data_IF_314495985665
#
_entry.id   IF_314495985665
#
_cell.length_a   1.000
_cell.length_b   1.000
_cell.length_c   1.000
_cell.angle_alpha   90.00
_cell.angle_beta   90.00
_cell.angle_gamma   90.00
#
_symmetry.space_group_name_H-M   'P 1'
#
loop_
_entity.id
_entity.type
_entity.pdbx_description
1 polymer ?
#
# COMPACT_ATOMS: atom_id res chain seq x y z
N UNK A 1 15.86 31.74 15.31
CA UNK A 1 13.99 31.24 15.26
C UNK A 1 14.52 29.76 13.72
N UNK A 2 14.82 28.89 13.71
CA UNK A 2 15.17 28.14 12.97
C UNK A 2 13.99 27.82 12.04
N UNK A 3 13.70 27.87 10.54
CA UNK A 3 12.48 28.52 9.56
C UNK A 3 12.20 27.18 9.89
N UNK A 4 10.63 26.99 10.00
CA UNK A 4 9.71 25.28 9.59
C UNK A 4 10.59 24.35 8.12
N UNK A 5 10.85 23.70 8.69
CA UNK A 5 11.44 22.96 7.61
C UNK A 5 10.59 22.74 6.15
N UNK A 6 11.16 23.29 4.79
CA UNK A 6 10.50 23.27 3.42
C UNK A 6 9.93 21.68 3.21
N UNK A 7 8.37 21.47 3.39
CA UNK A 7 8.43 20.02 3.39
C UNK A 7 8.22 19.78 2.34
N UNK A 8 8.99 18.33 2.01
CA UNK A 8 9.10 17.47 0.87
C UNK A 8 8.22 17.48 0.04
N UNK A 9 8.72 16.74 -1.37
CA UNK A 9 7.95 16.58 -2.66
C UNK A 9 6.56 15.80 -2.32
N UNK A 10 7.06 14.13 -1.10
CA UNK A 10 5.88 13.50 -0.74
C UNK A 10 5.05 14.23 0.11
N UNK A 11 5.29 15.02 1.20
CA UNK A 11 4.02 15.15 2.20
C UNK A 11 3.92 16.49 1.26
N UNK A 12 3.91 16.93 0.14
CA UNK A 12 2.46 18.14 -0.75
C UNK A 12 2.02 17.10 -1.27
N UNK A 13 2.32 16.13 -2.05
CA UNK A 13 1.49 15.13 -2.26
C UNK A 13 0.49 14.75 -1.52
N UNK A 14 1.14 14.45 -0.12
CA UNK A 14 0.09 13.43 0.36
C UNK A 14 -0.92 15.33 0.90
N UNK A 15 -0.54 15.99 0.76
CA UNK A 15 -1.46 17.23 1.40
C UNK A 15 -2.39 17.37 0.31
N UNK A 16 -2.04 17.18 -1.14
CA UNK A 16 -2.48 17.32 -1.95
C UNK A 16 -3.94 16.26 -2.11
N UNK A 17 -3.61 14.98 -2.14
CA UNK A 17 -4.15 13.66 -1.87
C UNK A 17 -5.53 14.01 -0.99
N UNK A 18 -4.77 14.21 0.41
CA UNK A 18 -5.84 15.07 1.54
C UNK A 18 -6.88 15.47 1.45
N UNK A 19 -6.63 17.22 0.26
CA UNK A 19 -7.41 18.08 -0.12
C UNK A 19 -7.96 17.28 -1.20
N UNK A 20 -7.81 16.92 -2.04
CA UNK A 20 -8.82 16.52 -3.07
C UNK A 20 -9.93 15.47 -2.37
N UNK A 21 -9.42 14.61 -1.26
CA UNK A 21 -10.34 13.50 -0.61
C UNK A 21 -11.18 14.46 0.41
N UNK A 22 -10.88 15.26 0.97
CA UNK A 22 -12.10 16.43 1.69
C UNK A 22 -12.72 17.08 0.75
N UNK A 23 -12.08 17.39 -0.68
CA UNK A 23 -13.18 18.00 -1.59
C UNK A 23 -14.17 17.05 -1.98
N UNK A 24 -13.97 16.38 -2.19
CA UNK A 24 -15.16 15.50 -2.79
C UNK A 24 -16.05 14.34 -1.67
N UNK A 25 -15.33 14.35 -0.53
CA UNK A 25 -16.11 14.08 0.53
C UNK A 25 -17.45 15.13 0.62
N UNK A 26 -16.80 16.49 0.55
CA UNK A 26 -18.01 17.21 1.02
C UNK A 26 -18.57 16.81 -0.10
N UNK A 27 -18.22 17.35 -1.91
CA UNK A 27 -19.49 17.49 -3.06
C UNK A 27 -19.97 16.12 -2.76
N UNK A 28 -20.01 15.50 -2.55
CA UNK A 28 -20.56 14.15 -2.47
C UNK A 28 -21.44 13.95 -1.40
N UNK A 29 -21.73 15.13 -0.41
CA UNK A 29 -22.55 15.06 0.43
C UNK A 29 -23.10 16.55 -0.44
N UNK A 30 -23.07 17.00 -1.40
CA UNK A 30 -23.97 18.10 -1.95
C UNK A 30 -23.30 19.63 -1.04
N UNK A 31 -22.53 19.70 -0.27
CA UNK A 31 -21.92 21.07 0.70
C UNK A 31 -21.09 21.13 0.42
N UNK A 32 -21.44 23.14 0.16
CA UNK A 32 -20.58 24.13 -0.20
C UNK A 32 -19.44 24.19 0.83
N UNK A 33 -17.98 25.03 0.65
CA UNK A 33 -17.10 25.45 1.11
C UNK A 33 -17.58 26.05 2.92
N UNK A 34 -18.69 26.85 2.28
CA UNK A 34 -18.88 27.50 3.71
C UNK A 34 -19.54 26.68 4.32
N UNK A 35 -20.14 25.66 4.32
CA UNK A 35 -21.23 24.72 4.78
C UNK A 35 -20.03 23.67 5.81
N UNK A 36 -19.45 23.14 4.96
CA UNK A 36 -17.98 22.30 5.59
C UNK A 36 -17.20 23.60 6.89
N UNK A 37 -16.90 24.66 6.49
CA UNK A 37 -15.75 25.48 7.22
C UNK A 37 -16.82 25.59 8.81
N UNK A 38 -17.98 25.58 8.74
CA UNK A 38 -19.11 26.21 9.42
C UNK A 38 -19.26 24.64 10.44
N UNK A 39 -19.69 23.47 9.83
CA UNK A 39 -19.59 22.48 10.48
C UNK A 39 -18.35 21.73 11.32
N UNK A 40 -17.34 22.05 10.43
CA UNK A 40 -15.83 21.67 11.19
C UNK A 40 -15.22 22.92 11.96
N UNK A 41 -16.35 24.06 11.68
CA UNK A 41 -15.95 25.18 12.55
C UNK A 41 -14.36 25.96 12.63
N UNK A 42 -13.89 26.12 11.27
CA UNK A 42 -12.84 26.39 10.46
C UNK A 42 -13.16 28.03 10.13
N UNK A 43 -12.78 28.87 9.72
CA UNK A 43 -12.55 29.83 8.73
C UNK A 43 -12.72 29.40 7.43
N UNK A 44 -13.86 30.32 6.44
CA UNK A 44 -14.06 29.54 4.94
C UNK A 44 -12.78 29.73 4.26
N UNK A 45 -11.68 30.55 4.54
CA UNK A 45 -10.67 30.78 4.03
C UNK A 45 -9.78 29.83 4.03
N UNK A 46 -9.47 29.11 5.30
CA UNK A 46 -8.61 28.03 5.31
C UNK A 46 -8.97 26.83 4.73
N UNK A 47 -10.42 26.23 4.48
CA UNK A 47 -10.89 25.50 3.65
C UNK A 47 -10.91 25.57 2.11
N UNK A 48 -10.73 27.23 1.65
CA UNK A 48 -10.68 27.60 0.37
C UNK A 48 -9.13 26.97 0.40
N UNK A 49 -8.21 27.74 0.73
CA UNK A 49 -6.57 27.57 0.64
C UNK A 49 -6.59 25.91 0.62
N UNK A 50 -6.92 25.55 1.55
CA UNK A 50 -6.66 23.81 1.54
C UNK A 50 -6.85 22.97 0.13
N UNK A 51 -8.39 23.62 -0.47
CA UNK A 51 -8.64 22.85 -1.44
C UNK A 51 -8.16 23.25 -2.53
N UNK A 52 -8.36 24.83 -2.41
CA UNK A 52 -7.47 25.18 -3.93
C UNK A 52 -6.28 25.87 -4.15
N UNK A 53 -5.42 26.12 -3.19
CA UNK A 53 -3.98 27.01 -3.10
C UNK A 53 -2.84 25.52 -2.40
N UNK A 54 -2.87 24.66 -3.84
CA UNK A 54 -1.90 23.44 -3.75
C UNK A 54 -1.15 22.92 -2.36
N UNK A 55 -0.17 22.67 -1.87
CA UNK A 55 -0.04 21.32 -1.22
C UNK A 55 0.22 21.99 0.42
N UNK A 56 -0.68 22.81 0.81
CA UNK A 56 -1.30 23.41 2.47
C UNK A 56 -1.00 22.15 3.26
N UNK A 57 -0.11 22.40 4.30
CA UNK A 57 -0.21 21.47 5.26
C UNK A 57 -1.20 21.90 6.29
N UNK A 58 -2.46 20.98 6.33
CA UNK A 58 -3.44 21.06 7.34
C UNK A 58 -2.78 20.76 8.98
N UNK A 59 -2.95 21.42 10.02
CA UNK A 59 -2.84 21.31 11.39
C UNK A 59 -3.26 19.64 11.83
N UNK A 60 -2.91 18.77 12.41
CA UNK A 60 -3.10 17.75 13.31
C UNK A 60 -4.92 18.05 13.63
N UNK A 61 -4.73 19.00 14.39
CA UNK A 61 -6.38 19.46 14.74
C UNK A 61 -7.36 19.81 13.64
N UNK A 62 -6.73 20.07 12.42
CA UNK A 62 -7.92 20.64 11.80
C UNK A 62 -8.05 19.77 10.76
N UNK A 63 -7.23 18.45 10.36
CA UNK A 63 -7.55 17.47 9.90
C UNK A 63 -8.49 16.26 10.50
N UNK A 64 -8.64 16.36 11.99
CA UNK A 64 -9.53 16.08 13.08
C UNK A 64 -10.70 16.60 12.85
N UNK A 65 -11.11 17.88 13.26
CA UNK A 65 -11.97 18.87 12.97
C UNK A 65 -12.92 18.22 11.61
N UNK A 66 -12.10 18.21 10.38
CA UNK A 66 -12.66 17.96 9.25
C UNK A 66 -13.25 16.40 9.05
N UNK A 67 -12.27 15.39 9.58
CA UNK A 67 -12.91 13.86 9.69
C UNK A 67 -13.89 14.02 10.53
N UNK A 68 -14.02 14.61 11.53
CA UNK A 68 -15.32 14.79 12.17
C UNK A 68 -16.72 15.75 11.69
N UNK A 69 -16.46 16.66 10.86
CA UNK A 69 -17.98 17.18 10.39
C UNK A 69 -17.92 16.44 9.02
N UNK A 70 -17.53 15.76 8.16
CA UNK A 70 -17.76 14.77 7.17
C UNK A 70 -18.05 13.79 7.59
N UNK A 71 -18.34 13.08 9.29
CA UNK A 71 -18.39 11.89 9.30
C UNK A 71 -17.78 10.98 8.96
N UNK A 72 -16.73 10.93 8.69
CA UNK A 72 -15.75 9.75 8.21
C UNK A 72 -14.70 9.65 9.58
N UNK A 73 -13.75 8.11 9.13
CA UNK A 73 -12.82 8.01 9.81
C UNK A 73 -11.30 8.98 9.33
N UNK A 74 -10.25 8.65 10.21
CA UNK A 74 -9.28 9.75 9.63
C UNK A 74 -8.76 8.46 8.53
N UNK A 75 -9.05 7.42 9.07
CA UNK A 75 -8.12 6.10 7.93
C UNK A 75 -8.94 6.88 6.41
N UNK A 76 -10.58 6.69 6.29
CA UNK A 76 -11.11 7.26 5.35
C UNK A 76 -10.43 8.50 4.65
N UNK A 77 -10.21 9.34 5.58
CA UNK A 77 -9.61 10.20 4.89
C UNK A 77 -8.53 10.70 4.25
N UNK A 78 -7.80 9.61 4.97
CA UNK A 78 -6.09 9.30 4.12
C UNK A 78 -5.86 8.22 3.44
N UNK A 79 -6.46 7.50 3.38
CA UNK A 79 -6.44 6.14 2.68
C UNK A 79 -7.88 5.91 1.29
N UNK A 80 -8.74 6.82 1.66
CA UNK A 80 -10.16 6.76 0.99
C UNK A 80 -11.18 6.07 1.01
N UNK A 81 -12.05 6.24 1.58
CA UNK A 81 -13.44 5.33 1.50
C UNK A 81 -13.56 5.32 0.67
N UNK A 82 -13.98 4.25 -0.09
CA UNK A 82 -14.35 3.63 -1.07
C UNK A 82 -13.79 2.84 -2.59
N UNK A 83 -12.71 2.25 -2.32
CA UNK A 83 -12.36 1.62 -3.08
C UNK A 83 -12.43 0.27 -2.33
N UNK A 84 -12.71 -0.44 -3.23
CA UNK A 84 -12.81 -2.50 -3.05
C UNK A 84 -11.21 -2.83 -2.82
N UNK A 85 -11.05 -3.10 -1.08
CA UNK A 85 -9.73 -3.89 -1.24
C UNK A 85 -9.13 -5.03 -2.40
N UNK A 86 -8.13 -5.14 -2.74
CA UNK A 86 -7.86 -6.22 -3.54
C UNK A 86 -6.28 -6.39 -3.89
N UNK A 87 -6.00 -7.53 -4.08
CA UNK A 87 -4.85 -8.35 -3.96
C UNK A 87 -3.92 -8.29 -5.33
N UNK A 88 -2.71 -8.04 -5.70
CA UNK A 88 -2.22 -8.02 -7.02
C UNK A 88 -0.70 -8.57 -6.58
N UNK A 89 -0.47 -9.20 -7.52
CA UNK A 89 0.93 -10.11 -7.77
C UNK A 89 2.02 -9.20 -8.60
N UNK A 90 2.99 -9.02 -8.22
CA UNK A 90 4.35 -8.53 -8.88
C UNK A 90 5.67 -8.94 -7.94
N UNK A 91 6.47 -9.49 -9.93
CA UNK A 91 7.73 -9.66 -9.45
C UNK A 91 8.69 -8.67 -10.15
N UNK A 92 9.42 -8.77 -9.55
CA UNK A 92 10.29 -7.41 -10.21
C UNK A 92 11.59 -8.01 -10.55
N UNK A 93 11.89 -9.44 -11.04
CA UNK A 93 12.99 -9.50 -11.81
C UNK A 93 12.90 -9.23 -13.62
N UNK A 94 13.69 -8.63 -14.32
CA UNK A 94 13.06 -7.67 -15.60
C UNK A 94 13.48 -6.26 -15.62
N UNK A 95 12.36 -5.91 -13.95
CA UNK A 95 12.10 -4.18 -13.99
C UNK A 95 13.20 -3.17 -13.09
N UNK A 96 13.91 -1.93 -13.47
CA UNK A 96 14.55 -1.21 -12.45
C UNK A 96 13.13 -0.63 -11.62
N UNK A 97 14.24 -0.19 -10.97
CA UNK A 97 12.93 0.85 -9.88
C UNK A 97 12.17 1.85 -9.84
N UNK A 98 12.84 2.51 -10.91
CA UNK A 98 11.79 3.64 -11.39
C UNK A 98 10.21 2.58 -12.35
N UNK A 99 10.49 2.36 -12.96
CA UNK A 99 9.44 1.47 -13.88
C UNK A 99 8.88 0.45 -13.23
N UNK A 100 9.24 -0.14 -11.87
CA UNK A 100 8.35 -1.03 -10.74
C UNK A 100 7.53 0.10 -10.13
N UNK A 101 8.30 1.27 -9.48
CA UNK A 101 7.34 2.11 -8.71
C UNK A 101 6.50 2.92 -9.75
N UNK A 102 6.35 3.14 -11.18
CA UNK A 102 5.34 3.28 -11.73
C UNK A 102 4.16 2.57 -12.22
N UNK A 103 5.00 1.48 -12.34
CA UNK A 103 3.78 0.41 -12.69
C UNK A 103 2.65 0.07 -11.07
N UNK A 104 3.02 0.24 -10.04
CA UNK A 104 2.89 0.25 -9.30
C UNK A 104 1.69 0.86 -8.93
N UNK A 105 2.28 2.27 -8.79
CA UNK A 105 1.13 3.47 -8.35
C UNK A 105 0.36 3.61 -9.94
N UNK A 106 0.78 3.32 -11.21
CA UNK A 106 -0.58 3.33 -11.96
C UNK A 106 -1.65 2.19 -12.15
N UNK A 107 -1.12 0.91 -11.18
CA UNK A 107 -2.39 -0.05 -10.68
C UNK A 107 -2.64 0.72 -9.18
N UNK A 108 -2.63 1.97 -9.07
CA UNK A 108 -3.01 2.74 -7.61
C UNK A 108 -3.02 1.57 -6.50
N UNK A 109 -2.02 1.18 -6.25
CA UNK A 109 -1.48 -0.24 -5.05
C UNK A 109 -1.19 0.90 -3.99
N UNK A 110 -2.06 0.97 -2.84
CA UNK A 110 -1.95 1.77 -1.33
C UNK A 110 -0.61 0.72 -1.06
N UNK A 111 -0.24 -0.16 -0.45
CA UNK A 111 0.75 -0.55 -0.04
C UNK A 111 1.36 -2.58 -0.87
N UNK A 112 2.98 -2.14 -0.73
CA UNK A 112 3.80 -3.12 -1.31
C UNK A 112 4.22 -4.12 0.10
N UNK A 113 3.47 -5.51 -0.49
CA UNK A 113 3.99 -6.63 1.00
C UNK A 113 4.96 -7.25 0.42
N UNK A 114 6.01 -6.98 1.00
CA UNK A 114 7.09 -7.95 0.92
C UNK A 114 7.52 -9.33 1.27
N UNK A 115 7.27 -10.53 0.57
CA UNK A 115 7.12 -11.90 1.08
C UNK A 115 8.52 -12.37 0.44
N UNK A 116 9.35 -11.71 0.69
CA UNK A 116 11.01 -11.68 0.83
C UNK A 116 11.66 -12.71 1.94
N UNK A 117 11.97 -13.86 2.48
CA UNK A 117 12.49 -14.28 3.74
C UNK A 117 13.35 -13.09 3.86
N UNK A 118 14.19 -13.03 3.26
CA UNK A 118 15.64 -12.03 3.47
C UNK A 118 15.48 -10.91 2.23
N UNK A 119 15.16 -9.59 2.20
CA UNK A 119 14.74 -8.68 1.27
C UNK A 119 16.14 -8.03 0.82
N UNK A 120 17.01 -8.48 0.78
CA UNK A 120 18.36 -8.26 0.18
C UNK A 120 18.31 -8.17 -1.53
N UNK A 121 18.73 -7.30 -2.20
CA UNK A 121 19.17 -7.79 -4.13
C UNK A 121 20.23 -7.21 -4.91
N UNK A 122 20.45 -7.57 -5.38
CA UNK A 122 21.55 -7.17 -6.09
C UNK A 122 21.21 -6.28 -7.13
N UNK A 123 19.53 -6.38 -7.42
CA UNK A 123 19.63 -5.34 -8.27
C UNK A 123 19.03 -3.92 -7.41
N UNK A 124 19.70 -2.96 -8.07
CA UNK A 124 19.46 -1.69 -7.56
C UNK A 124 17.97 -0.63 -7.59
N UNK A 125 18.36 -0.65 -6.19
CA UNK A 125 16.66 0.00 -5.97
C UNK A 125 15.91 -1.10 -5.09
N UNK A 126 16.23 -2.08 -5.09
CA UNK A 126 15.61 -3.44 -4.55
C UNK A 126 15.90 -4.24 -3.09
N UNK A 127 17.18 -3.06 -2.60
CA UNK A 127 16.98 -3.71 -1.11
C UNK A 127 15.88 -2.74 -0.22
N UNK A 128 15.69 -3.65 0.79
CA UNK A 128 14.46 -3.20 1.69
C UNK A 128 14.24 -1.79 1.70
N UNK A 129 15.66 -1.09 2.40
CA UNK A 129 15.55 0.21 2.74
C UNK A 129 15.51 1.28 1.64
N UNK A 130 15.80 0.80 -0.04
CA UNK A 130 15.97 1.22 -1.36
C UNK A 130 14.85 1.58 -1.45
N UNK A 131 13.66 0.19 -1.77
CA UNK A 131 12.82 -0.31 -2.06
C UNK A 131 11.56 0.71 -1.16
N UNK A 132 11.64 0.68 0.03
CA UNK A 132 10.76 1.36 0.72
C UNK A 132 10.54 3.04 0.75
N UNK A 133 12.00 3.47 0.40
CA UNK A 133 12.07 4.87 0.22
C UNK A 133 11.21 5.49 -1.20
N UNK A 134 11.93 4.39 -2.32
CA UNK A 134 10.92 4.48 -2.97
C UNK A 134 9.86 4.53 -3.40
N UNK A 135 9.28 3.35 -3.13
CA UNK A 135 7.70 3.72 -2.70
C UNK A 135 7.27 4.51 -1.76
N UNK A 136 7.78 4.63 -0.61
CA UNK A 136 7.36 5.78 0.38
C UNK A 136 7.23 7.09 -0.53
N UNK A 137 7.88 7.79 -1.92
CA UNK A 137 8.20 8.93 -2.17
C UNK A 137 7.21 8.62 -3.61
N UNK A 138 6.65 7.83 -3.29
CA UNK A 138 5.60 7.84 -4.73
C UNK A 138 4.12 7.78 -3.80
N UNK A 139 3.75 7.79 -2.48
CA UNK A 139 2.62 7.38 -1.95
C UNK A 139 2.36 6.04 -0.87
N UNK A 140 3.38 5.57 -1.53
CA UNK A 140 2.82 3.25 -1.26
C UNK A 140 2.98 3.16 0.24
N UNK A 141 2.70 2.70 0.70
CA UNK A 141 3.65 1.86 2.28
C UNK A 141 4.24 0.69 1.86
N UNK A 142 5.28 0.25 2.55
CA UNK A 142 6.27 -1.17 2.78
C UNK A 142 5.79 -1.89 3.99
N UNK A 143 5.28 -3.04 3.67
CA UNK A 143 5.32 -3.94 4.68
C UNK A 143 6.42 -5.04 4.36
N UNK A 144 6.92 -5.39 5.55
CA UNK A 144 7.68 -6.24 5.04
C UNK A 144 7.02 -8.32 6.22
N UNK A 145 6.60 -8.91 5.38
CA UNK A 145 5.98 -10.19 6.23
C UNK A 145 7.19 -11.37 5.38
N UNK A 146 7.65 -11.44 6.97
CA UNK A 146 8.68 -12.40 6.88
C UNK A 146 8.99 -13.85 6.52
N UNK A 147 7.72 -13.97 7.68
CA UNK A 147 6.79 -15.32 7.94
C UNK A 147 6.48 -15.95 6.46
N UNK A 148 6.04 -15.15 5.90
CA UNK A 148 5.85 -15.62 4.68
C UNK A 148 6.66 -15.78 3.22
N UNK A 149 7.93 -15.87 3.70
CA UNK A 149 8.94 -16.33 2.93
C UNK A 149 9.54 -17.06 2.28
N UNK A 150 10.03 -17.85 1.74
CA UNK A 150 10.25 -19.14 0.85
C UNK A 150 11.85 -19.21 1.35
N UNK A 151 12.07 -20.45 2.22
CA UNK A 151 13.72 -20.05 2.70
C UNK A 151 14.18 -21.11 1.79
N UNK A 152 15.34 -20.90 2.32
CA UNK A 152 17.20 -21.46 1.18
C UNK A 152 16.69 -22.97 0.62
N UNK A 153 16.39 -23.75 1.72
CA UNK A 153 16.20 -25.17 1.70
C UNK A 153 15.05 -25.46 0.65
N UNK A 154 14.03 -24.81 0.60
CA UNK A 154 12.94 -25.27 -0.39
C UNK A 154 12.91 -23.98 -1.86
N UNK A 155 14.37 -23.61 -2.22
CA UNK A 155 14.46 -22.83 -3.39
C UNK A 155 14.48 -23.91 -4.10
N UNK A 156 15.48 -24.92 -4.09
CA UNK A 156 15.70 -26.03 -5.27
C UNK A 156 14.41 -26.80 -5.91
N UNK A 157 13.65 -27.01 -5.53
CA UNK A 157 12.27 -27.80 -6.46
C UNK A 157 11.59 -26.43 -7.31
N UNK A 158 11.65 -24.97 -6.98
CA UNK A 158 11.27 -23.95 -7.88
C UNK A 158 12.13 -23.92 -9.22
N UNK A 159 13.58 -23.71 -8.84
CA UNK A 159 14.85 -23.70 -9.89
C UNK A 159 14.74 -25.25 -10.77
N UNK A 160 14.09 -26.55 -10.35
CA UNK A 160 14.39 -27.29 -11.22
C UNK A 160 13.15 -28.13 -11.24
N UNK A 161 12.38 -27.30 -11.05
CA UNK A 161 10.67 -27.46 -11.92
C UNK A 161 10.02 -27.99 -11.59
N UNK A 162 10.45 -28.69 -9.81
CA UNK A 162 9.59 -29.08 -9.06
C UNK A 162 8.46 -28.81 -8.64
N UNK A 163 7.26 -28.00 -9.31
CA UNK A 163 7.02 -27.00 -8.65
C UNK A 163 6.21 -27.50 -7.53
N UNK A 164 5.15 -28.36 -7.40
CA UNK A 164 4.48 -29.46 -6.56
C UNK A 164 5.24 -29.48 -5.20
N UNK A 165 6.22 -29.91 -5.54
CA UNK A 165 7.29 -30.62 -4.31
C UNK A 165 7.41 -29.02 -3.39
N UNK A 166 7.47 -28.12 -4.07
CA UNK A 166 8.27 -27.07 -3.73
C UNK A 166 7.21 -26.23 -3.17
N UNK A 167 5.90 -26.23 -3.47
CA UNK A 167 4.38 -25.50 -3.09
C UNK A 167 4.29 -26.43 -2.06
N UNK A 168 4.19 -27.61 -1.87
CA UNK A 168 3.70 -28.73 -0.70
C UNK A 168 4.83 -28.38 0.80
N UNK A 169 5.73 -28.16 0.54
CA UNK A 169 6.86 -27.73 1.28
C UNK A 169 6.43 -26.52 2.22
N UNK A 170 6.55 -25.48 1.47
CA UNK A 170 6.23 -23.95 1.40
C UNK A 170 4.74 -24.14 2.27
N UNK A 171 3.93 -24.74 1.70
CA UNK A 171 2.01 -24.60 2.75
C UNK A 171 2.61 -24.84 3.80
N UNK A 172 3.49 -26.28 3.96
CA UNK A 172 3.48 -26.87 5.56
C UNK A 172 4.18 -25.56 6.43
N UNK A 173 4.97 -24.85 5.97
CA UNK A 173 5.94 -23.91 6.88
C UNK A 173 4.73 -22.52 6.93
N UNK A 174 3.35 -22.40 5.86
CA UNK A 174 2.56 -21.27 5.97
C UNK A 174 1.58 -21.49 7.83
N UNK A 175 1.63 -23.31 8.53
CA UNK A 175 0.93 -23.40 9.48
C UNK A 175 1.88 -23.28 10.56
N UNK A 176 2.82 -22.44 10.71
CA UNK A 176 3.81 -21.91 12.07
C UNK A 176 2.79 -20.71 11.85
N UNK A 177 2.78 -20.67 13.81
CA UNK A 177 2.29 -19.69 14.58
C UNK A 177 2.02 -17.85 13.69
N UNK A 178 3.66 -17.86 13.63
CA UNK A 178 4.10 -16.53 12.54
C UNK A 178 3.56 -16.26 11.49
N UNK A 179 3.75 -17.40 10.43
CA UNK A 179 3.16 -17.43 9.47
C UNK A 179 1.42 -17.23 9.19
N UNK A 180 0.76 -17.94 10.68
CA UNK A 180 -1.04 -17.48 10.12
C UNK A 180 -1.05 -16.11 11.00
N UNK A 181 0.04 -15.20 12.19
CA UNK A 181 -0.13 -14.08 12.58
C UNK A 181 -0.46 -13.27 11.23
N UNK A 182 0.90 -13.07 10.25
CA UNK A 182 1.29 -12.77 9.08
C UNK A 182 0.56 -13.12 7.94
N UNK A 183 -0.15 -13.99 7.58
CA UNK A 183 -1.51 -14.45 6.56
C UNK A 183 -2.82 -13.62 6.98
N UNK A 184 -2.78 -13.23 8.53
CA UNK A 184 -4.55 -12.59 9.03
C UNK A 184 -4.18 -11.09 8.13
N UNK A 185 -2.60 -10.80 9.33
CA UNK A 185 -2.54 -9.53 8.76
C UNK A 185 -2.60 -8.91 6.89
N UNK A 186 -2.33 -9.25 6.34
CA UNK A 186 -2.20 -9.54 4.93
C UNK A 186 -3.58 -9.57 4.59
N UNK A 187 -4.38 -10.59 4.86
CA UNK A 187 -5.98 -10.69 4.86
C UNK A 187 -6.89 -8.95 5.20
N UNK A 188 -6.14 -9.02 6.31
CA UNK A 188 -6.51 -7.49 6.37
C UNK A 188 -6.60 -6.20 5.78
N UNK A 189 -5.13 -6.33 5.45
CA UNK A 189 -4.71 -5.18 4.49
C UNK A 189 -5.64 -5.20 2.66
N UNK A 190 -5.78 -6.20 2.69
CA UNK A 190 -6.69 -6.48 1.60
C UNK A 190 -7.96 -6.46 1.25
N UNK A 191 -8.30 -5.99 3.22
CA UNK A 191 -10.22 -5.82 3.02
C UNK A 191 -10.12 -4.47 3.11
N UNK A 192 -8.90 -3.55 2.83
CA UNK A 192 -9.33 -2.81 3.13
C UNK A 192 -8.32 -1.49 2.09
N UNK A 193 -7.49 -1.79 1.33
CA UNK A 193 -6.43 -1.13 0.30
C UNK A 193 -6.53 -2.29 -0.60
N UNK A 194 -5.91 -1.66 -1.44
CA UNK A 194 -5.09 -2.53 -2.91
C UNK A 194 -3.84 -2.89 -2.70
N UNK A 195 -3.76 -4.05 -2.21
CA UNK A 195 -1.86 -5.02 -1.75
C UNK A 195 -1.58 -5.48 -2.81
N UNK A 196 -0.12 -5.22 -3.72
CA UNK A 196 0.43 -5.82 -4.67
C UNK A 196 1.83 -7.09 -3.43
N UNK A 197 1.56 -8.26 -3.36
CA UNK A 197 2.47 -9.23 -3.06
C UNK A 197 3.64 -9.26 -3.91
N UNK A 198 4.88 -8.85 -3.46
CA UNK A 198 5.93 -8.75 -4.15
C UNK A 198 6.76 -10.28 -3.78
N UNK A 199 7.64 -10.48 -4.75
CA UNK A 199 9.05 -11.18 -4.82
C UNK A 199 10.11 -10.93 -5.91
N UNK A 200 11.03 -11.95 -5.88
CA UNK A 200 11.76 -11.74 -7.25
C UNK A 200 11.39 -12.18 -8.36
N UNK A 201 10.96 -13.30 -8.67
CA UNK A 201 10.14 -14.05 -9.87
C UNK A 201 9.45 -13.21 -10.04
N UNK A 202 9.09 -12.71 -11.25
CA UNK A 202 8.46 -12.31 -12.52
C UNK A 202 7.04 -12.92 -12.22
N UNK A 203 7.20 -14.42 -13.00
CA UNK A 203 6.14 -15.28 -13.21
C UNK A 203 5.91 -15.55 -11.80
N UNK A 204 4.31 -15.88 -10.77
CA UNK A 204 4.30 -15.66 -9.30
C UNK A 204 4.04 -17.67 -9.80
N UNK A 205 4.19 -18.43 -10.68
CA UNK A 205 3.46 -19.33 -11.09
C UNK A 205 4.95 -20.47 -10.63
N UNK A 206 6.08 -19.71 -10.85
CA UNK A 206 7.56 -20.37 -10.37
C UNK A 206 7.86 -20.30 -9.08
N UNK A 207 7.06 -19.19 -8.20
CA UNK A 207 7.67 -18.84 -6.75
C UNK A 207 6.79 -19.43 -6.07
N UNK A 208 6.96 -19.52 -4.11
CA UNK A 208 6.42 -19.51 -3.34
C UNK A 208 4.89 -18.00 -3.10
N UNK A 209 5.03 -17.58 -4.14
CA UNK A 209 4.46 -16.60 -4.22
C UNK A 209 2.91 -16.65 -4.43
N UNK A 210 2.72 -17.70 -5.19
CA UNK A 210 1.41 -18.33 -6.05
C UNK A 210 0.71 -19.45 -4.33
N UNK A 211 1.39 -19.58 -3.45
CA UNK A 211 0.78 -20.14 -2.41
C UNK A 211 0.04 -19.35 -1.47
N UNK A 212 1.22 -17.71 -0.97
CA UNK A 212 0.22 -16.84 -0.35
C UNK A 212 -0.50 -16.13 -0.82
N UNK A 213 -0.84 -16.16 -2.19
CA UNK A 213 -1.82 -15.60 -3.23
C UNK A 213 -2.87 -16.79 -2.95
N UNK A 214 -2.59 -18.29 -3.49
CA UNK A 214 -3.47 -18.97 -3.02
C UNK A 214 -4.58 -18.95 -1.81
N UNK A 215 -3.60 -18.46 -0.39
CA UNK A 215 -3.94 -18.61 0.73
C UNK A 215 -4.71 -17.49 1.47
N UNK A 216 -4.52 -16.55 0.83
CA UNK A 216 -5.19 -15.03 1.09
C UNK A 216 -6.91 -15.01 -0.09
N UNK A 217 -6.34 -15.91 -1.18
CA UNK A 217 -7.97 -16.08 -1.91
C UNK A 217 -8.87 -17.05 -1.02
N UNK A 218 -8.33 -17.94 -0.53
CA UNK A 218 -9.27 -18.74 0.43
C UNK A 218 -9.99 -18.22 1.23
N UNK A 219 -9.25 -17.15 2.23
CA UNK A 219 -9.52 -16.54 3.13
C UNK A 219 -10.10 -15.30 2.96
N UNK A 220 -10.23 -15.07 1.49
CA UNK A 220 -11.06 -13.20 1.59
C UNK A 220 -11.71 -13.05 0.01
N UNK A 221 -12.01 -14.48 -0.51
CA UNK A 221 -12.81 -14.68 -1.28
C UNK A 221 -12.32 -13.33 -2.68
N UNK A 222 -11.37 -13.11 -2.54
CA UNK A 222 -10.52 -12.17 -3.82
C UNK A 222 -9.81 -12.51 -4.70
N UNK A 223 -10.55 -11.92 -6.04
CA UNK A 223 -9.93 -11.99 -7.17
C UNK A 223 -7.83 -11.82 -7.36
N UNK A 224 -7.14 -12.06 -7.42
CA UNK A 224 -6.06 -12.06 -7.62
C UNK A 224 -5.25 -11.50 -8.95
N UNK A 225 -4.60 -10.54 -9.03
CA UNK A 225 -4.66 -9.91 -10.67
C UNK A 225 -3.09 -9.98 -10.66
N UNK A 226 -2.50 -10.03 -11.78
CA UNK A 226 -1.22 -9.87 -12.05
C UNK A 226 -1.00 -8.21 -12.18
N UNK A 227 0.26 -7.62 -11.82
CA UNK A 227 0.75 -6.85 -12.05
C UNK A 227 2.06 -6.87 -13.57
N UNK A 228 1.36 -6.07 -14.78
CA UNK A 228 1.84 -6.19 -15.82
C UNK A 228 3.56 -5.54 -16.26
#
# INVERSE_FOLDING_TARGET
>A
MAGRPVASRQERARAQELARRIRALREARGWTRERLAKEAGLHTRTLVRLESEGPVQPGFFTVGRLATALEVSLDDLFHGAGRPGGIWSVGYEGRDIDSFVACVREAQIDAVVDVRLTPISRKPGFSKTRLREALHGAGIDYVHLRALGNPKDNRAPFWEGRLEEGRARFRSLLVAEEAEAELTQLAGLVGTSRVAVLCFEQDARRCHRTVVLDEIRRRCAVEVTELA
#
